data_IF_472913172524
#
_entry.id   IF_472913172524
#
_cell.length_a   1.000
_cell.length_b   1.000
_cell.length_c   1.000
_cell.angle_alpha   90.00
_cell.angle_beta   90.00
_cell.angle_gamma   90.00
#
_symmetry.space_group_name_H-M   'P 1'
#
loop_
_entity.id
_entity.type
_entity.pdbx_description
1 polymer ?
#
# COMPACT_ATOMS: atom_id res chain seq x y z
N UNK A 1 -12.56 -0.89 14.93
CA UNK A 1 -11.15 -1.13 15.32
C UNK A 1 -10.25 0.02 16.84
N UNK A 2 -9.83 -0.17 17.75
CA UNK A 2 -9.29 0.70 18.66
C UNK A 2 -7.95 0.93 18.87
N UNK A 3 -6.96 1.63 19.17
CA UNK A 3 -5.99 1.32 20.16
C UNK A 3 -5.93 0.70 21.05
N UNK A 4 -4.77 -0.32 21.04
CA UNK A 4 -4.66 -1.61 21.46
C UNK A 4 -5.64 -2.70 21.64
N UNK A 5 -6.57 -2.64 20.50
CA UNK A 5 -7.03 -4.12 20.20
C UNK A 5 -8.31 -3.51 18.99
N UNK A 6 -9.44 -4.45 18.94
CA UNK A 6 -10.80 -4.78 18.46
C UNK A 6 -11.95 -4.39 19.53
N UNK A 7 -13.13 -3.95 18.59
CA UNK A 7 -14.34 -3.40 19.93
C UNK A 7 -15.32 -4.25 19.84
N UNK A 8 -15.16 -5.66 18.79
CA UNK A 8 -16.03 -6.87 18.68
C UNK A 8 -16.10 -7.45 19.73
N UNK A 9 -17.70 -8.14 20.19
CA UNK A 9 -17.89 -8.33 21.16
C UNK A 9 -18.18 -9.88 21.02
N UNK A 10 -16.84 -11.08 21.91
CA UNK A 10 -16.79 -12.52 21.93
C UNK A 10 -17.76 -12.86 22.66
N UNK A 11 -18.91 -12.54 23.51
CA UNK A 11 -19.78 -13.25 24.39
C UNK A 11 -20.33 -13.90 23.71
N UNK A 12 -20.47 -14.27 22.55
CA UNK A 12 -21.19 -15.19 21.72
C UNK A 12 -19.87 -15.62 20.18
N UNK A 13 -18.70 -15.83 20.58
CA UNK A 13 -17.89 -16.05 19.61
C UNK A 13 -18.61 -17.19 18.97
N UNK A 14 -18.60 -18.28 19.01
CA UNK A 14 -19.43 -19.28 18.56
C UNK A 14 -20.41 -19.11 17.09
N UNK A 15 -21.29 -18.16 17.45
CA UNK A 15 -22.08 -17.61 16.33
C UNK A 15 -21.86 -16.82 15.55
N UNK A 16 -20.69 -16.33 15.70
CA UNK A 16 -19.83 -15.11 15.22
C UNK A 16 -18.97 -15.80 14.21
N UNK A 17 -18.09 -17.08 14.96
CA UNK A 17 -16.78 -17.25 13.52
C UNK A 17 -17.80 -18.45 12.93
N UNK A 18 -19.21 -19.42 13.29
CA UNK A 18 -19.56 -19.69 12.51
C UNK A 18 -20.13 -19.28 11.03
N UNK A 19 -20.78 -17.85 11.28
CA UNK A 19 -21.40 -16.99 10.75
C UNK A 19 -19.84 -16.56 9.74
N UNK A 20 -18.69 -16.45 10.15
CA UNK A 20 -17.56 -16.07 9.41
C UNK A 20 -17.22 -16.91 8.51
N UNK A 21 -17.12 -18.35 8.90
CA UNK A 21 -16.43 -19.57 8.27
C UNK A 21 -17.40 -19.86 7.11
N UNK A 22 -18.86 -20.01 7.72
CA UNK A 22 -20.20 -20.09 6.41
C UNK A 22 -19.99 -19.08 5.31
N UNK A 23 -19.46 -17.93 5.18
CA UNK A 23 -19.29 -17.03 4.81
C UNK A 23 -18.49 -16.94 3.73
N UNK A 24 -17.23 -16.94 4.47
CA UNK A 24 -15.88 -17.91 4.25
C UNK A 24 -15.69 -18.84 2.49
N UNK A 25 -16.21 -19.60 3.20
CA UNK A 25 -16.70 -21.06 2.06
C UNK A 25 -17.57 -20.74 0.99
N UNK A 26 -18.34 -19.70 1.19
CA UNK A 26 -18.94 -19.36 0.12
C UNK A 26 -18.44 -18.60 -1.15
N UNK A 27 -17.12 -17.58 -0.31
CA UNK A 27 -16.44 -16.69 -0.87
C UNK A 27 -15.51 -17.86 -1.62
N UNK A 28 -14.96 -18.91 -1.36
CA UNK A 28 -13.95 -19.57 -1.14
C UNK A 28 -14.11 -20.23 -2.69
N UNK A 29 -15.45 -20.68 -2.75
CA UNK A 29 -15.95 -21.26 -4.27
C UNK A 29 -16.60 -20.29 -4.92
N UNK A 30 -16.53 -19.32 -4.81
CA UNK A 30 -16.80 -17.96 -5.51
C UNK A 30 -15.53 -17.53 -6.46
N UNK A 31 -14.14 -17.59 -5.26
CA UNK A 31 -12.81 -16.95 -5.54
C UNK A 31 -12.39 -18.26 -7.01
N UNK A 32 -12.63 -19.12 -6.75
CA UNK A 32 -11.94 -20.60 -7.70
C UNK A 32 -12.72 -20.07 -8.98
N UNK A 33 -14.14 -19.82 -8.63
CA UNK A 33 -14.61 -19.60 -10.29
C UNK A 33 -14.37 -18.49 -10.81
N UNK A 34 -13.91 -17.12 -10.38
CA UNK A 34 -13.79 -15.82 -10.46
C UNK A 34 -11.89 -15.89 -11.27
N UNK A 35 -11.06 -16.87 -10.78
CA UNK A 35 -10.41 -17.16 -10.96
C UNK A 35 -10.17 -18.01 -12.65
N UNK A 36 -10.80 -19.02 -13.05
CA UNK A 36 -10.73 -19.03 -14.23
C UNK A 36 -11.05 -18.61 -14.94
N UNK A 37 -12.08 -17.72 -14.96
CA UNK A 37 -13.20 -16.64 -15.78
C UNK A 37 -12.03 -15.43 -16.03
N UNK A 38 -11.17 -14.78 -15.23
CA UNK A 38 -9.64 -14.13 -15.56
C UNK A 38 -8.77 -14.70 -16.38
N UNK A 39 -8.64 -15.60 -15.52
CA UNK A 39 -7.17 -16.90 -16.46
C UNK A 39 -7.54 -16.96 -18.17
N UNK A 40 -8.79 -17.03 -18.39
CA UNK A 40 -8.98 -16.99 -19.81
C UNK A 40 -8.79 -15.47 -20.20
N UNK A 41 -9.40 -14.30 -19.46
CA UNK A 41 -9.12 -12.82 -20.05
C UNK A 41 -7.64 -12.67 -19.78
N UNK A 42 -7.30 -12.86 -19.09
CA UNK A 42 -5.84 -12.84 -19.04
C UNK A 42 -4.71 -13.38 -20.41
N UNK A 43 -5.38 -14.59 -20.80
CA UNK A 43 -4.43 -15.59 -22.00
C UNK A 43 -4.98 -15.01 -23.02
N UNK A 44 -6.10 -14.73 -23.41
CA UNK A 44 -6.89 -13.48 -24.81
C UNK A 44 -5.93 -12.39 -24.78
N UNK A 45 -5.52 -11.68 -23.50
CA UNK A 45 -4.56 -10.58 -23.76
C UNK A 45 -3.32 -10.74 -23.83
N UNK A 46 -2.79 -11.82 -23.63
CA UNK A 46 -1.26 -12.17 -24.10
C UNK A 46 -1.34 -12.79 -25.30
N UNK A 47 -2.46 -13.20 -25.77
CA UNK A 47 -2.44 -14.31 -27.13
C UNK A 47 -2.41 -13.23 -28.36
N UNK A 48 -3.32 -11.83 -27.96
CA UNK A 48 -3.35 -10.65 -28.63
C UNK A 48 -2.37 -9.61 -28.67
N UNK A 49 -0.94 -9.90 -27.83
CA UNK A 49 0.06 -9.20 -27.94
C UNK A 49 -0.24 -7.92 -26.98
N UNK A 50 -1.66 -7.63 -26.29
CA UNK A 50 -1.76 -6.78 -25.33
C UNK A 50 -0.66 -6.65 -24.40
N UNK A 51 -0.42 -7.88 -23.84
CA UNK A 51 -0.09 -8.10 -22.62
C UNK A 51 1.38 -6.94 -21.91
N UNK A 52 2.41 -6.45 -23.03
CA UNK A 52 2.88 -4.94 -22.47
C UNK A 52 2.25 -3.59 -22.58
N UNK A 53 0.57 -4.24 -22.76
CA UNK A 53 -0.10 -2.51 -23.08
C UNK A 53 0.35 -2.11 -21.22
N UNK A 54 0.60 -0.50 -21.74
CA UNK A 54 0.20 0.16 -20.72
C UNK A 54 1.51 -0.18 -19.74
N UNK A 55 2.54 -0.38 -19.74
CA UNK A 55 4.12 -0.76 -19.07
C UNK A 55 4.00 0.91 -17.64
N UNK A 56 3.98 0.39 -16.86
CA UNK A 56 4.45 1.29 -15.66
C UNK A 56 5.42 1.08 -14.97
N UNK A 57 5.95 0.05 -14.41
CA UNK A 57 6.81 -0.40 -13.97
C UNK A 57 7.67 -0.95 -14.91
N UNK A 58 8.93 -1.08 -14.70
CA UNK A 58 9.64 -1.89 -15.84
C UNK A 58 11.39 -1.97 -15.14
N UNK A 59 12.10 -3.04 -14.95
CA UNK A 59 13.89 -2.97 -14.33
C UNK A 59 14.63 -2.02 -15.48
N UNK A 60 14.45 -2.29 -16.50
CA UNK A 60 15.08 -1.51 -17.42
C UNK A 60 14.78 -0.09 -17.84
N UNK A 61 15.51 0.70 -17.35
CA UNK A 61 14.56 2.90 -17.61
C UNK A 61 14.73 2.95 -18.72
N UNK A 62 15.28 2.43 -20.02
CA UNK A 62 15.00 2.20 -21.08
C UNK A 62 13.07 2.05 -21.59
N UNK A 63 12.60 1.36 -20.61
CA UNK A 63 10.93 1.23 -20.97
C UNK A 63 9.91 1.88 -19.96
N UNK A 64 10.67 2.48 -19.05
CA UNK A 64 9.95 3.19 -18.02
C UNK A 64 11.27 3.98 -17.14
N UNK A 65 10.34 4.83 -16.53
CA UNK A 65 10.96 5.89 -15.75
C UNK A 65 10.81 5.20 -14.04
N UNK A 66 9.87 4.45 -13.93
CA UNK A 66 9.23 3.60 -12.67
C UNK A 66 10.19 2.38 -12.87
N UNK A 67 11.39 2.86 -12.09
CA UNK A 67 11.95 1.52 -11.84
C UNK A 67 12.18 0.93 -10.57
N UNK A 68 11.81 1.34 -9.71
CA UNK A 68 11.45 1.10 -8.37
C UNK A 68 9.69 0.20 -8.23
N UNK A 69 9.38 -0.24 -7.22
CA UNK A 69 8.36 -1.30 -6.83
C UNK A 69 8.36 -1.39 -4.89
N UNK A 70 7.78 -1.05 -3.97
CA UNK A 70 7.72 -1.53 -2.95
C UNK A 70 6.55 -1.99 -1.94
N UNK A 71 6.30 -2.79 -1.24
CA UNK A 71 5.15 -3.21 -0.46
C UNK A 71 5.73 -3.10 0.84
N UNK A 72 4.47 -2.30 1.53
CA UNK A 72 4.78 -2.63 3.46
C UNK A 72 4.48 -4.31 3.98
N UNK A 73 4.31 -5.28 3.07
CA UNK A 73 3.58 -6.49 3.65
C UNK A 73 2.44 -6.39 4.18
N UNK A 74 1.60 -7.66 4.30
CA UNK A 74 0.20 -7.71 4.71
C UNK A 74 -0.04 -9.32 5.09
N UNK A 75 -0.73 -8.66 6.18
CA UNK A 75 -1.34 -10.53 7.37
C UNK A 75 -0.23 -10.27 8.28
N UNK A 76 -0.32 -9.87 9.69
CA UNK A 76 0.66 -9.61 10.62
C UNK A 76 0.98 -11.12 11.12
N UNK A 77 1.67 -11.51 11.50
CA UNK A 77 1.92 -12.35 12.74
C UNK A 77 1.66 -11.98 14.52
N UNK A 78 0.50 -12.58 14.54
CA UNK A 78 0.19 -12.32 15.92
C UNK A 78 1.28 -12.02 17.25
N UNK A 79 1.66 -13.57 17.10
CA UNK A 79 2.45 -13.99 17.87
C UNK A 79 3.87 -12.88 18.16
N UNK A 80 4.13 -12.24 17.12
CA UNK A 80 5.61 -11.60 16.96
C UNK A 80 5.28 -10.63 17.55
N UNK A 81 3.98 -10.26 17.72
CA UNK A 81 3.81 -8.41 17.72
C UNK A 81 3.23 -8.55 19.59
N UNK A 82 2.74 -10.03 19.48
CA UNK A 82 2.44 -10.09 21.05
C UNK A 82 3.89 -9.98 21.65
N UNK A 83 4.88 -10.91 21.46
CA UNK A 83 5.93 -11.07 22.00
C UNK A 83 6.96 -9.52 22.28
N UNK A 84 6.58 -8.92 21.79
CA UNK A 84 6.84 -7.36 22.16
C UNK A 84 6.44 -7.13 23.78
N UNK A 85 5.73 -7.49 24.23
CA UNK A 85 4.91 -7.28 25.55
C UNK A 85 4.05 -6.18 25.89
N UNK A 86 3.11 -5.78 26.97
CA UNK A 86 3.19 -4.59 27.42
C UNK A 86 3.77 -3.35 27.33
N UNK A 87 3.04 -2.18 27.33
CA UNK A 87 3.63 -1.14 27.86
C UNK A 87 5.16 -0.78 27.18
N UNK A 88 5.85 -1.14 26.22
CA UNK A 88 7.59 -1.13 25.80
C UNK A 88 7.31 0.24 25.62
N UNK A 89 8.38 0.99 25.34
CA UNK A 89 9.01 2.33 24.75
C UNK A 89 8.92 2.09 23.32
N UNK A 90 8.39 2.92 22.61
CA UNK A 90 8.22 3.23 21.23
C UNK A 90 9.28 2.93 20.62
N UNK A 91 10.25 3.21 21.08
CA UNK A 91 11.78 3.04 20.43
C UNK A 91 12.09 1.63 20.12
N UNK A 92 11.89 0.85 21.39
CA UNK A 92 12.21 -0.47 21.57
C UNK A 92 11.03 -1.10 20.46
N UNK A 93 9.86 -0.67 20.46
CA UNK A 93 8.64 -1.19 19.62
C UNK A 93 9.33 -1.01 18.34
N UNK A 94 9.50 0.32 17.68
CA UNK A 94 10.21 0.66 16.04
C UNK A 94 11.46 -0.38 16.15
N UNK A 95 12.53 -0.89 16.84
CA UNK A 95 13.59 -1.85 16.30
C UNK A 95 13.02 -2.84 16.49
N UNK A 96 12.15 -3.44 16.72
CA UNK A 96 11.46 -4.60 16.63
C UNK A 96 10.60 -4.94 15.30
N UNK A 97 10.01 -3.99 14.58
CA UNK A 97 9.43 -4.06 13.61
C UNK A 97 10.02 -4.57 12.25
N UNK A 98 11.00 -4.50 12.26
CA UNK A 98 11.82 -5.32 11.16
C UNK A 98 11.26 -7.06 11.12
N UNK A 99 11.67 -7.65 12.34
CA UNK A 99 11.67 -8.87 12.59
C UNK A 99 10.03 -9.02 12.67
N UNK A 100 9.14 -8.36 13.10
CA UNK A 100 7.81 -8.36 12.88
C UNK A 100 7.04 -8.73 11.28
N UNK A 101 7.38 -7.48 10.60
CA UNK A 101 7.18 -7.19 9.03
C UNK A 101 7.61 -8.16 8.58
N UNK A 102 8.58 -8.65 8.64
CA UNK A 102 9.13 -10.03 8.13
C UNK A 102 8.50 -11.90 8.35
N UNK A 103 7.85 -11.60 9.52
CA UNK A 103 6.68 -13.07 9.60
C UNK A 103 5.19 -12.63 8.98
N UNK A 104 5.30 -11.35 8.53
CA UNK A 104 3.68 -11.01 7.32
C UNK A 104 4.12 -12.33 6.51
N UNK A 105 2.47 -12.75 5.78
CA UNK A 105 2.26 -13.62 4.79
C UNK A 105 3.13 -13.05 3.88
N UNK A 106 2.42 -12.13 3.40
CA UNK A 106 2.89 -11.06 2.24
C UNK A 106 3.73 -10.34 2.69
N UNK A 107 5.16 -10.80 2.35
CA UNK A 107 6.53 -9.68 3.08
C UNK A 107 6.21 -8.78 2.79
N UNK A 108 7.25 -7.27 3.17
CA UNK A 108 7.57 -5.66 3.05
C UNK A 108 8.48 -6.27 1.77
N UNK A 109 9.00 -5.33 1.35
CA UNK A 109 10.39 -5.37 0.70
C UNK A 109 9.96 -3.91 -0.60
N UNK A 110 11.92 -3.80 -0.81
CA UNK A 110 11.64 -3.24 -2.07
C UNK A 110 12.64 -3.26 -3.30
N UNK A 111 12.11 -3.17 -4.06
CA UNK A 111 12.57 -4.03 -5.36
C UNK A 111 12.75 -2.72 -6.21
N UNK A 112 14.55 -2.35 -6.64
CA UNK A 112 14.98 -1.31 -7.46
C UNK A 112 15.90 -2.05 -8.28
N UNK A 113 15.20 -1.27 -9.75
CA UNK A 113 15.80 -1.91 -11.23
C UNK A 113 15.61 -3.32 -11.52
N UNK A 114 14.58 -4.60 -10.54
CA UNK A 114 14.82 -5.62 -10.17
C UNK A 114 15.21 -6.21 -9.18
N UNK A 115 16.03 -5.74 -8.77
CA UNK A 115 16.68 -6.27 -7.68
C UNK A 115 16.11 -6.12 -5.76
N UNK A 116 15.75 -6.99 -5.32
CA UNK A 116 15.34 -6.70 -3.96
C UNK A 116 16.35 -6.60 -3.14
N UNK A 117 16.36 -4.67 -2.98
CA UNK A 117 17.03 -4.25 -2.14
C UNK A 117 17.14 -3.98 -0.71
N UNK A 118 15.95 -4.52 -0.14
CA UNK A 118 15.43 -4.37 1.01
C UNK A 118 14.26 -5.08 1.26
N UNK A 119 14.44 -6.15 2.73
CA UNK A 119 12.94 -6.74 3.45
C UNK A 119 12.55 -5.99 4.68
N UNK A 120 13.30 -4.42 4.63
CA UNK A 120 12.85 -3.55 6.10
C UNK A 120 12.36 -3.27 6.17
N UNK A 121 10.78 -2.75 6.73
CA UNK A 121 9.99 -2.21 7.16
C UNK A 121 10.71 -0.58 7.33
N UNK A 122 11.51 -0.65 8.12
CA UNK A 122 12.52 0.58 8.86
C UNK A 122 13.02 1.35 7.79
N UNK A 123 13.72 0.63 6.75
CA UNK A 123 14.17 0.82 5.69
C UNK A 123 13.33 1.16 4.33
N UNK A 124 12.17 1.24 4.55
CA UNK A 124 11.19 1.52 3.12
C UNK A 124 10.99 2.75 4.03
N UNK A 125 10.13 2.94 5.56
CA UNK A 125 9.98 4.20 6.18
C UNK A 125 10.78 5.42 5.60
N UNK A 126 12.10 5.02 5.87
CA UNK A 126 13.41 6.09 6.06
C UNK A 126 14.12 6.73 4.17
N UNK A 127 13.14 5.64 3.70
CA UNK A 127 13.05 6.21 2.17
C UNK A 127 12.51 7.05 1.48
N UNK A 128 11.03 7.55 2.16
CA UNK A 128 10.14 8.03 1.82
C UNK A 128 10.38 9.75 1.70
N UNK A 129 10.63 10.30 0.71
CA UNK A 129 10.75 11.62 0.22
C UNK A 129 9.56 11.81 -0.43
N UNK A 130 8.91 13.28 0.11
CA UNK A 130 7.82 13.95 -0.51
C UNK A 130 8.01 15.38 -0.74
N UNK A 131 7.79 16.12 -2.03
CA UNK A 131 7.50 17.76 -2.59
C UNK A 131 6.47 17.99 -3.03
N UNK A 132 6.54 19.31 -3.43
CA UNK A 132 5.12 19.59 -4.30
C UNK A 132 5.86 20.82 -5.23
N UNK A 133 6.26 20.27 -6.00
CA UNK A 133 7.04 20.91 -7.02
C UNK A 133 5.59 21.46 -8.36
N UNK A 134 5.34 20.36 -8.37
CA UNK A 134 3.58 21.01 -9.80
C UNK A 134 2.24 20.74 -8.77
N UNK A 135 2.58 20.54 -7.48
CA UNK A 135 1.26 20.58 -6.85
C UNK A 135 0.78 21.85 -6.37
N UNK A 136 -0.26 21.81 -5.99
CA UNK A 136 -0.99 23.41 -5.22
C UNK A 136 -0.93 23.74 -4.02
N UNK A 137 0.46 23.33 -3.52
CA UNK A 137 1.06 23.73 -2.02
C UNK A 137 2.18 24.56 -2.50
N UNK A 138 2.58 25.12 -1.05
CA UNK A 138 3.88 25.69 -1.13
C UNK A 138 4.84 24.93 -0.30
N UNK A 139 6.08 24.67 -0.99
CA UNK A 139 7.19 24.58 0.20
C UNK A 139 7.28 24.72 1.51
N UNK A 140 7.63 23.86 2.46
CA UNK A 140 7.42 23.87 3.81
C UNK A 140 8.85 23.94 4.66
N UNK A 141 9.66 23.87 3.73
CA UNK A 141 10.98 24.14 4.64
C UNK A 141 11.63 24.94 5.74
N UNK A 142 11.34 26.15 5.26
CA UNK A 142 11.13 26.91 6.75
C UNK A 142 9.80 27.21 7.76
N UNK A 143 9.45 26.61 7.11
CA UNK A 143 8.03 26.33 8.82
C UNK A 143 8.02 25.08 9.10
N UNK A 144 8.79 23.92 8.77
CA UNK A 144 9.31 22.58 9.57
C UNK A 144 10.27 23.07 10.53
N UNK A 145 11.20 24.59 10.07
CA UNK A 145 12.23 24.36 11.32
C UNK A 145 11.07 25.05 12.94
N UNK A 146 10.07 25.70 12.45
CA UNK A 146 9.13 25.59 13.26
C UNK A 146 8.54 25.21 14.26
N UNK A 147 8.46 23.92 13.93
CA UNK A 147 7.71 22.46 14.60
C UNK A 147 8.39 22.53 15.85
N UNK A 148 7.73 21.94 17.24
CA UNK A 148 8.66 22.04 18.68
C UNK A 148 9.17 20.59 18.69
N UNK A 149 8.54 19.46 17.63
CA UNK A 149 9.27 18.78 17.75
C UNK A 149 10.40 18.60 16.82
N UNK A 150 11.11 19.26 16.34
CA UNK A 150 12.19 19.71 14.74
C UNK A 150 13.51 19.41 15.65
N UNK A 151 13.61 19.85 16.73
CA UNK A 151 14.91 20.29 17.81
C UNK A 151 14.94 18.80 18.21
N UNK A 152 13.91 18.06 18.69
CA UNK A 152 14.16 16.78 18.82
C UNK A 152 14.65 15.53 17.93
N UNK A 153 14.25 15.39 16.38
CA UNK A 153 14.55 14.96 15.52
C UNK A 153 16.19 15.57 15.04
N UNK A 154 16.05 16.62 14.89
CA UNK A 154 17.52 17.15 14.42
C UNK A 154 18.81 16.94 15.87
N UNK A 155 18.49 17.04 17.16
CA UNK A 155 19.54 16.42 18.40
C UNK A 155 19.95 14.76 17.72
N UNK A 156 19.48 14.05 17.50
CA UNK A 156 19.39 12.45 16.92
C UNK A 156 19.59 12.71 15.27
N UNK A 157 20.32 13.69 14.60
CA UNK A 157 21.38 13.77 13.27
C UNK A 157 19.99 13.42 12.38
N UNK A 158 18.61 13.51 12.93
CA UNK A 158 17.58 12.85 12.17
C UNK A 158 17.76 11.04 11.74
N UNK A 159 17.84 10.87 12.69
CA UNK A 159 17.55 9.46 12.83
C UNK A 159 16.61 8.88 13.28
N UNK A 160 15.81 8.14 13.05
CA UNK A 160 14.80 6.87 12.93
C UNK A 160 15.26 5.82 14.12
N UNK A 161 14.16 5.20 15.93
CA UNK A 161 15.00 4.62 16.34
C UNK A 161 15.70 3.57 16.00
N UNK A 162 15.68 3.17 15.29
CA UNK A 162 16.47 1.59 14.31
C UNK A 162 18.17 2.36 13.64
N UNK A 163 18.00 3.19 13.64
CA UNK A 163 19.40 4.46 13.11
C UNK A 163 19.49 4.48 11.83
N UNK A 164 18.96 4.26 11.23
CA UNK A 164 18.24 5.20 9.94
C UNK A 164 18.34 6.36 10.07
N UNK A 165 19.60 7.06 9.24
CA UNK A 165 19.14 8.60 9.02
C UNK A 165 17.64 8.39 7.64
N UNK A 166 16.79 9.68 7.85
CA UNK A 166 16.29 10.01 7.40
C UNK A 166 16.64 10.14 5.58
N UNK A 167 15.86 10.18 4.30
CA UNK A 167 16.34 9.90 3.29
C UNK A 167 17.53 10.09 3.31
N UNK A 168 18.44 8.68 3.86
CA UNK A 168 19.83 8.23 4.09
C UNK A 168 20.56 9.36 4.34
N UNK A 169 20.48 10.25 4.68
CA UNK A 169 21.09 11.95 4.34
C UNK A 169 21.66 11.96 3.10
N UNK A 170 21.12 12.15 2.24
CA UNK A 170 21.16 11.95 0.69
C UNK A 170 20.25 12.92 0.02
N UNK A 171 19.26 13.63 0.81
CA UNK A 171 17.95 14.35 0.98
C UNK A 171 18.32 14.78 2.11
N UNK A 172 17.85 16.50 1.87
CA UNK A 172 16.88 17.38 3.08
C UNK A 172 15.89 16.60 4.06
N UNK A 173 16.42 16.07 5.06
CA UNK A 173 15.10 15.17 6.21
C UNK A 173 14.07 16.03 6.14
N UNK A 174 13.50 17.62 6.43
CA UNK A 174 12.68 18.13 6.18
C UNK A 174 11.53 17.76 4.88
N UNK A 175 11.56 16.93 4.32
CA UNK A 175 10.72 16.20 3.24
C UNK A 175 10.62 14.87 3.59
N UNK A 176 10.74 14.36 4.77
CA UNK A 176 10.17 13.49 5.29
C UNK A 176 9.00 13.37 5.61
N UNK A 177 8.27 12.36 5.95
CA UNK A 177 6.75 12.94 6.35
C UNK A 177 6.38 12.97 7.75
N UNK A 178 7.69 13.10 8.77
CA UNK A 178 7.24 13.11 10.28
C UNK A 178 7.34 14.56 10.41
N UNK A 179 8.39 15.35 9.23
CA UNK A 179 8.51 16.93 9.62
C UNK A 179 7.68 17.58 8.40
N UNK A 180 7.50 16.84 7.33
CA UNK A 180 6.21 17.77 6.31
C UNK A 180 5.14 18.34 7.41
N UNK A 181 4.91 19.79 6.26
CA UNK A 181 3.64 20.35 7.01
C UNK A 181 3.71 20.59 5.65
N UNK A 182 1.68 20.57 5.17
CA UNK A 182 0.89 20.46 4.38
C UNK A 182 0.08 22.44 4.25
N UNK A 183 0.47 23.03 3.52
CA UNK A 183 0.23 24.33 3.03
C UNK A 183 -0.19 24.31 1.75
N UNK A 184 -1.44 24.38 2.01
CA UNK A 184 -2.18 24.40 0.71
C UNK A 184 -1.58 25.87 -0.08
N UNK A 185 -2.05 25.82 -1.56
CA UNK A 185 -1.16 27.32 -2.37
C UNK A 185 -2.33 27.13 -3.57
N UNK A 186 -3.63 27.02 -4.06
CA UNK A 186 -4.49 27.01 -5.00
C UNK A 186 -4.21 28.20 -6.27
N UNK A 187 -3.26 27.48 -7.20
CA UNK A 187 -3.14 28.36 -8.25
C UNK A 187 -4.33 28.08 -9.52
N UNK A 188 -4.00 28.92 -10.72
CA UNK A 188 -4.51 27.95 -11.79
C UNK A 188 -3.61 26.68 -12.26
N UNK A 189 -4.16 26.33 -13.07
CA UNK A 189 -3.88 24.72 -13.65
C UNK A 189 -2.96 25.22 -14.73
N UNK A 190 -1.56 24.88 -14.35
CA UNK A 190 -0.24 25.05 -15.61
C UNK A 190 0.27 23.77 -15.95
N UNK A 191 -0.28 23.40 -17.01
CA UNK A 191 0.35 21.58 -17.76
C UNK A 191 2.37 22.08 -17.42
N UNK A 192 2.52 22.84 -17.07
CA UNK A 192 4.20 23.49 -17.57
C UNK A 192 4.50 23.66 -16.50
N UNK A 193 4.00 23.82 -15.32
CA UNK A 193 4.16 24.47 -13.89
C UNK A 193 3.07 23.02 -13.23
N UNK A 194 2.24 23.76 -12.48
CA UNK A 194 1.47 23.39 -11.00
C UNK A 194 -0.09 22.78 -11.85
N UNK A 195 -0.30 21.41 -11.57
CA UNK A 195 -1.21 21.31 -11.91
C UNK A 195 -2.19 19.99 -11.32
N UNK A 196 -1.77 19.56 -10.16
CA UNK A 196 -2.30 18.57 -9.58
C UNK A 196 -2.37 19.01 -8.29
N UNK A 197 -3.60 18.74 -7.20
CA UNK A 197 -3.49 18.21 -5.99
C UNK A 197 -2.85 17.10 -4.60
N UNK A 198 -2.02 16.45 -5.63
CA UNK A 198 -1.82 15.35 -5.37
C UNK A 198 0.21 15.60 -5.20
N UNK A 199 0.50 15.35 -4.29
CA UNK A 199 2.53 15.98 -3.73
C UNK A 199 2.83 14.68 -4.64
N UNK A 200 4.20 14.57 -4.53
CA UNK A 200 4.93 14.05 -5.02
C UNK A 200 5.36 13.26 -4.43
N UNK A 201 5.25 11.71 -4.38
CA UNK A 201 6.15 11.02 -3.71
C UNK A 201 7.06 9.77 -4.37
N UNK A 202 8.43 9.99 -3.67
CA UNK A 202 9.84 9.48 -4.36
C UNK A 202 10.09 8.12 -3.23
N UNK A 203 11.39 7.32 -4.01
CA UNK A 203 11.84 6.80 -2.82
C UNK A 203 13.33 6.95 -3.14
N UNK A 204 14.05 7.69 -1.88
CA UNK A 204 15.79 7.27 -2.04
C UNK A 204 15.95 6.67 -1.22
N UNK A 205 17.17 6.01 -2.11
CA UNK A 205 18.17 5.24 -1.77
C UNK A 205 19.39 5.41 -1.41
N UNK A 206 20.07 4.49 -0.61
CA UNK A 206 21.23 4.82 -0.06
C UNK A 206 22.59 5.28 -0.77
N UNK A 207 22.18 4.88 -2.35
CA UNK A 207 23.14 5.39 -3.22
C UNK A 207 23.21 6.92 -3.48
N UNK A 208 21.62 7.65 -2.93
CA UNK A 208 21.48 8.75 -3.74
C UNK A 208 20.48 8.33 -4.94
N UNK A 209 19.92 7.86 -5.29
CA UNK A 209 18.84 7.53 -6.63
C UNK A 209 17.82 8.14 -5.83
N UNK A 210 17.07 8.79 -6.54
CA UNK A 210 15.88 9.11 -5.67
C UNK A 210 14.70 8.67 -7.33
N UNK A 211 13.43 7.98 -7.15
CA UNK A 211 13.07 7.68 -7.93
C UNK A 211 11.66 7.34 -8.09
N UNK A 212 10.81 7.74 -8.95
CA UNK A 212 9.57 7.41 -8.74
C UNK A 212 9.20 5.42 -8.85
N UNK A 213 8.41 5.09 -7.99
CA UNK A 213 8.16 3.51 -7.18
C UNK A 213 6.10 3.39 -7.59
N UNK A 214 6.07 2.45 -8.08
CA UNK A 214 4.94 1.89 -7.86
C UNK A 214 4.36 0.59 -6.60
N UNK A 215 3.29 1.07 -5.99
CA UNK A 215 2.93 0.64 -5.45
C UNK A 215 1.36 -0.22 -5.51
N UNK A 216 0.68 -1.51 -5.35
CA UNK A 216 -0.60 -2.17 -5.64
C UNK A 216 -0.36 -3.61 -5.32
N UNK A 217 -1.26 -4.20 -5.87
CA UNK A 217 -1.47 -5.85 -5.95
C UNK A 217 -0.19 -6.56 -6.71
N UNK A 218 -0.02 -5.77 -7.73
CA UNK A 218 1.00 -6.85 -8.75
C UNK A 218 2.68 -6.22 -7.50
N UNK A 219 3.01 -5.02 -7.10
CA UNK A 219 4.11 -4.77 -6.11
C UNK A 219 4.24 -5.81 -5.38
N UNK A 220 2.98 -5.76 -4.43
CA UNK A 220 2.96 -6.55 -3.41
C UNK A 220 3.69 -7.89 -3.45
N UNK A 221 2.59 -8.35 -4.88
CA UNK A 221 3.14 -9.84 -5.06
C UNK A 221 4.59 -10.29 -5.85
N UNK A 222 4.98 -9.31 -6.82
CA UNK A 222 6.30 -9.43 -7.09
C UNK A 222 7.31 -8.98 -5.59
N UNK A 223 7.19 -8.11 -5.24
CA UNK A 223 8.27 -8.50 -3.49
C UNK A 223 7.73 -10.00 -2.74
N UNK A 224 6.41 -9.92 -2.71
CA UNK A 224 6.27 -11.50 -2.03
C UNK A 224 7.06 -12.66 -2.72
N UNK A 225 6.90 -12.17 -3.79
CA UNK A 225 7.28 -13.70 -4.58
C UNK A 225 9.01 -14.20 -4.72
N UNK A 226 9.64 -12.59 -4.89
CA UNK A 226 11.55 -13.20 -4.57
C UNK A 226 11.55 -12.79 -2.97
N UNK A 227 10.75 -14.01 -2.00
CA UNK A 227 10.79 -14.08 -0.94
C UNK A 227 10.02 -14.99 -0.45
N UNK A 228 11.72 -16.25 0.19
CA UNK A 228 10.89 -17.76 0.31
C UNK A 228 9.62 -17.18 1.72
N UNK A 229 8.59 -17.55 1.44
CA UNK A 229 7.49 -17.57 2.31
C UNK A 229 6.40 -18.24 2.29
N UNK A 230 5.29 -18.75 3.14
CA UNK A 230 4.58 -19.37 3.45
C UNK A 230 3.57 -18.90 4.84
N UNK A 231 1.74 -19.15 5.10
CA UNK A 231 0.98 -18.61 5.56
C UNK A 231 1.45 -20.15 7.09
N UNK A 232 0.38 -19.87 7.75
CA UNK A 232 -0.34 -20.46 8.61
C UNK A 232 -0.59 -22.36 8.52
N UNK A 233 -1.46 -22.09 7.37
CA UNK A 233 -2.07 -23.69 7.02
C UNK A 233 -1.15 -24.08 6.12
N UNK A 234 -0.24 -23.85 5.49
CA UNK A 234 0.65 -24.43 4.17
C UNK A 234 0.08 -24.18 2.83
N UNK A 235 -1.13 -23.60 2.98
CA UNK A 235 -2.11 -23.22 1.40
C UNK A 235 -1.76 -22.26 0.81
N UNK A 236 -0.53 -21.42 1.43
CA UNK A 236 0.30 -19.84 0.26
C UNK A 236 1.65 -20.71 0.54
N UNK A 237 2.46 -20.34 -0.52
CA UNK A 237 3.36 -20.57 -0.53
C UNK A 237 4.39 -19.66 -1.50
N UNK A 238 5.77 -19.16 -1.56
CA UNK A 238 6.10 -18.44 -2.13
C UNK A 238 8.12 -18.75 -2.39
N UNK A 239 8.07 -19.53 -3.15
CA UNK A 239 10.05 -19.86 -3.28
C UNK A 239 10.57 -19.17 -3.32
N UNK A 240 10.64 -17.52 -3.43
CA UNK A 240 11.54 -17.17 -3.74
C UNK A 240 12.14 -16.68 -4.52
N UNK A 241 11.51 -17.48 -6.23
CA UNK A 241 12.24 -16.81 -7.50
C UNK A 241 11.27 -16.63 -8.08
N UNK A 242 10.23 -16.07 -7.73
CA UNK A 242 9.05 -15.09 -8.39
C UNK A 242 8.25 -16.02 -8.60
N UNK A 243 7.70 -17.21 -8.26
CA UNK A 243 6.97 -18.44 -8.42
C UNK A 243 5.93 -17.73 -6.81
N UNK A 244 4.70 -17.85 -6.85
CA UNK A 244 3.63 -18.26 -6.03
C UNK A 244 2.93 -18.62 -6.06
N UNK A 245 2.09 -19.75 -4.96
CA UNK A 245 1.49 -20.99 -4.61
C UNK A 245 0.64 -20.68 -4.15
N UNK A 246 -1.15 -21.18 -4.39
CA UNK A 246 -2.32 -21.37 -3.72
C UNK A 246 -3.18 -22.75 -3.69
N UNK A 247 -3.20 -23.20 -2.30
CA UNK A 247 -4.34 -24.19 -2.31
C UNK A 247 -5.69 -23.84 -2.19
N UNK A 248 -6.41 -23.52 -2.45
CA UNK A 248 -7.86 -23.62 -1.72
C UNK A 248 -8.38 -24.65 -1.35
N UNK A 249 -9.01 -24.62 -0.36
CA UNK A 249 -9.45 -26.09 0.18
C UNK A 249 -10.42 -26.35 -0.21
N UNK A 250 -11.41 -27.80 -0.34
CA UNK A 250 -12.80 -27.69 -0.62
C UNK A 250 -13.86 -27.03 -0.19
N UNK A 251 -14.41 -26.80 -1.37
CA UNK A 251 -15.57 -25.49 -0.66
C UNK A 251 -16.68 -25.65 -1.74
N UNK A 252 -17.89 -26.06 -1.41
CA UNK A 252 -18.54 -26.08 -2.95
C UNK A 252 -20.35 -25.58 -1.89
N UNK A 253 -20.90 -24.62 -3.17
CA UNK A 253 -22.44 -23.72 -3.21
C UNK A 253 -22.81 -24.36 -4.34
N UNK A 254 -24.27 -24.16 -4.00
CA UNK A 254 -24.82 -24.54 -4.89
C UNK A 254 -25.45 -23.63 -5.68
N UNK A 255 -24.44 -22.35 -5.57
CA UNK A 255 -24.20 -21.07 -6.68
C UNK A 255 -23.43 -20.94 -7.83
N UNK A 256 -22.65 -22.05 -7.61
CA UNK A 256 -21.02 -22.18 -8.35
C UNK A 256 -21.13 -23.46 -9.03
N UNK A 257 -20.63 -24.08 -10.05
CA UNK A 257 -20.48 -25.31 -11.08
C UNK A 257 -19.77 -26.41 -9.89
N UNK A 258 -20.28 -27.53 -9.74
CA UNK A 258 -19.36 -28.76 -9.11
C UNK A 258 -17.75 -28.73 -9.47
N UNK A 259 -17.55 -27.84 -10.58
CA UNK A 259 -16.21 -28.18 -11.02
C UNK A 259 -15.31 -27.27 -9.95
N UNK A 260 -15.73 -26.73 -9.53
CA UNK A 260 -14.77 -25.61 -7.89
C UNK A 260 -15.21 -25.79 -6.83
N UNK A 261 -16.22 -27.03 -7.04
CA UNK A 261 -16.13 -27.65 -5.28
C UNK A 261 -14.98 -28.20 -4.68
N UNK A 262 -14.14 -28.95 -5.32
CA UNK A 262 -13.16 -29.55 -5.00
C UNK A 262 -12.14 -28.74 -4.97
N UNK A 263 -11.07 -29.59 -4.01
CA UNK A 263 -9.83 -28.41 -4.28
C UNK A 263 -8.76 -28.34 -4.83
N UNK A 264 -8.51 -26.38 -5.18
CA UNK A 264 -7.65 -26.35 -6.80
C UNK A 264 -6.31 -25.93 -5.84
N UNK A 265 -5.14 -25.71 -6.78
CA UNK A 265 -4.30 -25.40 -6.78
C UNK A 265 -3.66 -24.60 -7.89
N UNK A 266 -3.40 -22.83 -7.74
CA UNK A 266 -2.91 -22.08 -8.17
C UNK A 266 -1.44 -21.47 -8.25
N UNK A 267 -1.16 -21.49 -9.30
CA UNK A 267 0.22 -21.20 -9.29
C UNK A 267 0.28 -19.82 -10.59
N UNK A 268 1.55 -18.96 -10.35
CA UNK A 268 1.63 -17.79 -10.63
C UNK A 268 3.14 -17.34 -10.37
N UNK A 269 4.02 -17.36 -12.05
CA UNK A 269 4.98 -16.52 -11.97
C UNK A 269 5.05 -15.09 -12.55
N UNK A 270 5.07 -14.71 -11.40
CA UNK A 270 4.94 -12.89 -11.41
C UNK A 270 6.10 -12.29 -12.50
N UNK A 271 5.26 -11.78 -13.80
CA UNK A 271 6.45 -10.76 -14.55
C UNK A 271 7.03 -9.89 -13.83
N UNK A 272 8.29 -9.86 -14.40
CA UNK A 272 9.18 -8.65 -13.62
C UNK A 272 8.49 -7.12 -14.30
N UNK A 273 7.82 -7.01 -14.82
CA UNK A 273 7.44 -5.42 -15.24
C UNK A 273 5.25 -5.88 -14.83
N UNK A 274 5.41 -4.37 -14.39
CA UNK A 274 4.07 -4.08 -14.19
C UNK A 274 3.17 -3.47 -15.60
N UNK A 275 2.52 -4.01 -16.22
CA UNK A 275 1.15 -3.51 -17.37
C UNK A 275 0.04 -3.75 -16.89
N UNK A 276 -0.76 -3.34 -17.52
CA UNK A 276 -2.80 -3.33 -17.67
C UNK A 276 -2.78 -4.12 -17.55
N UNK A 277 -2.83 -5.53 -18.10
CA UNK A 277 -3.53 -6.30 -17.71
C UNK A 277 -2.91 -7.22 -16.57
N UNK A 278 -1.50 -7.20 -16.39
CA UNK A 278 -0.61 -7.76 -15.17
C UNK A 278 -1.17 -7.04 -13.90
N UNK A 279 -1.63 -6.03 -13.87
CA UNK A 279 -2.51 -5.21 -12.60
C UNK A 279 -3.48 -5.66 -11.95
N UNK A 280 -4.09 -6.22 -13.71
CA UNK A 280 -5.46 -6.60 -12.91
C UNK A 280 -5.16 -7.89 -12.70
N UNK A 281 -4.64 -9.14 -13.18
CA UNK A 281 -4.43 -10.33 -13.22
C UNK A 281 -3.58 -10.43 -11.52
N UNK A 282 -2.99 -9.44 -11.24
CA UNK A 282 -2.40 -9.03 -9.66
C UNK A 282 -3.36 -9.50 -8.58
N UNK A 283 -4.23 -8.33 -9.14
CA UNK A 283 -5.91 -7.79 -8.04
C UNK A 283 -6.76 -9.40 -7.91
N UNK A 284 -6.53 -10.37 -8.87
CA UNK A 284 -7.25 -11.54 -9.03
C UNK A 284 -6.48 -12.71 -8.41
N UNK A 285 -4.94 -12.76 -8.50
CA UNK A 285 -4.49 -13.57 -7.49
C UNK A 285 -4.14 -13.25 -5.73
N UNK A 286 -4.05 -11.84 -5.82
CA UNK A 286 -4.39 -11.45 -4.22
C UNK A 286 -5.36 -12.21 -3.45
N UNK A 287 -6.91 -11.89 -4.19
CA UNK A 287 -8.04 -12.70 -3.48
C UNK A 287 -7.84 -14.21 -3.16
N UNK A 288 -7.52 -14.78 -3.80
CA UNK A 288 -6.86 -16.09 -3.65
C UNK A 288 -5.78 -16.07 -2.22
N UNK A 289 -4.70 -15.34 -1.66
CA UNK A 289 -4.10 -15.08 -0.92
C UNK A 289 -4.76 -14.59 0.51
N UNK A 290 -5.78 -13.75 -0.13
CA UNK A 290 -6.67 -12.91 1.05
C UNK A 290 -7.92 -14.37 1.45
N UNK A 291 -8.23 -15.08 0.96
CA UNK A 291 -9.15 -16.10 1.06
C UNK A 291 -8.67 -17.14 1.91
N UNK A 292 -7.25 -17.52 1.65
CA UNK A 292 -6.55 -18.41 2.46
C UNK A 292 -5.92 -17.60 3.97
N UNK A 293 -5.51 -16.57 4.01
CA UNK A 293 -5.53 -15.41 5.38
C UNK A 293 -6.78 -15.25 5.93
N UNK A 294 -7.61 -15.70 5.67
CA UNK A 294 -9.07 -15.26 6.00
C UNK A 294 -9.02 -16.81 6.50
N UNK A 295 -8.64 -17.74 5.80
CA UNK A 295 -8.32 -19.31 6.62
C UNK A 295 -7.88 -19.56 7.64
N UNK A 296 -7.00 -19.06 7.55
CA UNK A 296 -5.73 -19.13 8.62
C UNK A 296 -6.11 -18.01 9.76
N UNK A 297 -6.68 -16.79 10.04
CA UNK A 297 -7.25 -15.90 11.10
C UNK A 297 -8.21 -16.97 11.55
N UNK A 298 -9.50 -17.13 11.04
CA UNK A 298 -10.71 -18.28 11.46
C UNK A 298 -10.82 -19.54 11.99
N UNK A 299 -8.83 -19.87 11.61
CA UNK A 299 -8.49 -21.38 12.38
C UNK A 299 -8.20 -20.56 13.56
N UNK A 300 -6.83 -19.87 13.47
CA UNK A 300 -6.57 -19.17 14.74
C UNK A 300 -7.47 -18.86 15.63
N UNK A 301 -8.07 -18.02 15.30
CA UNK A 301 -9.59 -17.43 16.28
C UNK A 301 -10.30 -18.36 16.59
N UNK A 302 -10.20 -19.52 16.06
CA UNK A 302 -11.37 -20.91 17.07
C UNK A 302 -9.87 -20.93 17.87
N UNK A 303 -8.96 -21.73 17.73
CA UNK A 303 -7.88 -22.25 18.82
C UNK A 303 -7.76 -21.47 19.98
N UNK A 304 -7.84 -19.82 19.63
CA UNK A 304 -7.88 -19.08 20.64
C UNK A 304 -9.08 -19.18 21.92
N UNK A 305 -10.15 -18.86 20.87
CA UNK A 305 -11.84 -19.25 21.81
C UNK A 305 -11.93 -20.34 22.47
N UNK A 306 -11.57 -21.37 21.97
CA UNK A 306 -11.17 -22.86 22.60
C UNK A 306 -10.57 -22.80 23.73
N UNK A 307 -9.33 -22.14 23.59
CA UNK A 307 -8.77 -21.97 25.41
C UNK A 307 -9.22 -21.02 25.87
N UNK A 308 -10.14 -20.22 25.46
CA UNK A 308 -10.73 -19.46 26.35
C UNK A 308 -9.92 -17.64 26.48
N UNK A 309 -9.71 -17.83 25.72
CA UNK A 309 -8.62 -16.51 25.09
C UNK A 309 -9.47 -15.50 24.42
N UNK A 310 -10.67 -15.05 25.04
CA UNK A 310 -11.78 -13.58 24.83
C UNK A 310 -11.52 -12.23 24.62
N UNK A 311 -10.55 -12.13 25.03
CA UNK A 311 -10.01 -10.08 25.63
C UNK A 311 -9.32 -9.72 24.33
N UNK A 312 -10.54 -9.11 23.73
CA UNK A 312 -10.00 -7.94 22.25
C UNK A 312 -9.58 -6.87 22.76
N UNK A 313 -9.36 -6.40 23.22
CA UNK A 313 -8.20 -4.92 23.53
C UNK A 313 -7.45 -5.12 24.90
N UNK A 314 -6.37 -4.25 24.79
CA UNK A 314 -5.40 -4.19 26.14
C UNK A 314 -5.40 -2.61 26.43
N UNK A 315 -5.77 -1.85 27.73
CA UNK A 315 -5.20 -1.10 28.27
C UNK A 315 -4.01 -0.39 27.69
N UNK A 316 -3.71 1.15 26.91
CA UNK A 316 -3.07 1.89 26.43
C UNK A 316 -2.75 3.57 27.02
N UNK A 317 -1.39 3.76 27.20
CA UNK A 317 -1.41 5.08 27.80
C UNK A 317 -0.03 5.95 26.48
N UNK A 318 -0.86 7.14 27.23
CA UNK A 318 0.11 7.93 25.86
C UNK A 318 1.33 8.62 26.37
N UNK A 319 2.31 8.59 26.19
CA UNK A 319 3.73 9.22 27.22
C UNK A 319 3.57 10.80 26.98
N UNK A 320 3.76 11.13 28.14
CA UNK A 320 3.81 12.83 28.35
C UNK A 320 5.10 13.23 27.58
N UNK A 321 5.47 12.96 26.33
CA UNK A 321 6.48 13.19 25.88
C UNK A 321 6.27 13.54 23.98
N UNK A 322 7.12 13.96 23.60
CA UNK A 322 6.92 13.83 22.21
C UNK A 322 7.33 12.08 21.36
N UNK A 323 6.82 11.02 21.33
CA UNK A 323 7.24 10.27 19.86
C UNK A 323 6.35 10.43 18.97
N UNK A 324 7.35 9.47 18.25
CA UNK A 324 6.62 9.39 16.40
C UNK A 324 6.03 8.03 16.01
N UNK A 325 5.30 8.14 15.29
CA UNK A 325 4.78 6.97 15.11
C UNK A 325 4.88 6.14 13.28
N UNK A 326 4.81 5.25 12.94
CA UNK A 326 5.34 4.87 11.80
C UNK A 326 3.84 4.09 11.38
N UNK A 327 2.68 3.55 10.55
CA UNK A 327 2.64 2.61 9.97
C UNK A 327 2.42 2.68 8.38
N UNK A 328 2.40 1.03 8.29
CA UNK A 328 3.05 0.59 6.64
C UNK A 328 1.53 -0.57 7.20
N UNK A 329 0.90 -0.67 6.06
CA UNK A 329 -0.30 -1.47 5.89
C UNK A 329 -0.40 -2.14 4.50
N UNK A 330 -1.53 -2.64 4.15
CA UNK A 330 -1.13 -2.60 2.66
C UNK A 330 -3.31 -2.53 2.47
N UNK A 331 -3.50 -1.55 1.74
CA UNK A 331 -4.70 -1.41 1.42
C UNK A 331 -5.11 -2.32 -0.39
N UNK A 332 -6.21 -2.48 -0.27
CA UNK A 332 -6.86 -2.99 -1.88
C UNK A 332 -5.98 -2.91 -2.63
N UNK A 333 -5.53 -1.31 -2.69
CA UNK A 333 -4.72 -0.62 -3.89
C UNK A 333 -3.33 -0.43 -3.41
N UNK A 334 -2.64 -1.10 -2.87
CA UNK A 334 -1.36 -1.23 -2.57
C UNK A 334 -0.94 -0.54 -0.87
N UNK A 335 0.67 -0.37 -0.49
CA UNK A 335 0.55 0.33 0.53
C UNK A 335 0.08 1.57 1.14
N UNK A 336 -0.18 1.38 1.83
CA UNK A 336 -0.85 2.89 2.75
C UNK A 336 -0.01 3.16 3.64
N UNK A 337 0.17 4.53 4.12
CA UNK A 337 1.65 4.94 5.17
C UNK A 337 1.38 6.25 5.74
N UNK A 338 1.15 5.64 7.45
CA UNK A 338 0.47 6.69 8.24
C UNK A 338 1.51 7.22 8.88
N UNK A 339 1.94 8.71 9.10
CA UNK A 339 2.70 9.14 10.08
C UNK A 339 2.58 10.26 11.18
N UNK A 340 2.67 9.50 12.53
CA UNK A 340 2.07 10.48 13.65
C UNK A 340 3.01 10.77 14.19
N UNK A 341 2.92 12.16 15.12
CA UNK A 341 4.27 13.19 15.95
C UNK A 341 2.63 13.34 17.02
N UNK A 342 3.11 12.61 18.60
CA UNK A 342 1.90 13.12 19.20
C UNK A 342 2.84 13.51 20.66
N UNK A 343 2.44 14.15 21.62
CA UNK A 343 2.46 14.52 23.14
C UNK A 343 1.27 14.79 23.95
N UNK A 344 1.52 13.95 24.71
CA UNK A 344 0.56 13.74 25.92
C UNK A 344 -0.95 13.68 25.11
N UNK A 345 -1.20 12.65 24.37
CA UNK A 345 -2.37 12.16 23.55
C UNK A 345 -3.00 13.14 22.62
N UNK A 346 -2.21 14.14 22.21
CA UNK A 346 -2.69 15.20 21.48
C UNK A 346 -1.74 14.85 20.34
N UNK A 347 -2.40 14.72 19.17
CA UNK A 347 -1.68 14.64 17.67
C UNK A 347 -0.77 15.91 17.45
N UNK A 348 0.76 16.15 16.73
CA UNK A 348 0.91 17.47 16.77
C UNK A 348 1.41 17.30 15.22
N UNK A 349 1.48 16.49 14.78
CA UNK A 349 1.60 15.76 12.98
C UNK A 349 0.81 14.52 12.89
N UNK A 350 0.36 15.02 11.68
CA UNK A 350 -0.18 13.60 10.61
C UNK A 350 0.34 13.69 9.23
N UNK A 351 0.68 12.71 8.68
CA UNK A 351 0.91 12.70 7.55
C UNK A 351 0.56 11.47 6.77
N UNK A 352 -0.13 11.23 5.75
CA UNK A 352 -0.97 10.24 5.08
C UNK A 352 -0.58 10.05 3.86
N UNK A 353 0.34 8.81 3.56
CA UNK A 353 0.09 8.63 2.33
C UNK A 353 -1.16 7.38 1.96
N UNK A 354 -1.69 7.63 1.20
CA UNK A 354 -2.82 6.57 0.27
C UNK A 354 -1.86 6.18 -0.41
N UNK A 355 -2.34 4.83 -1.33
CA UNK A 355 -1.78 4.55 -2.56
C UNK A 355 -1.77 4.78 -3.90
N UNK A 356 -2.87 5.48 -4.20
CA UNK A 356 -2.85 6.44 -5.15
C UNK A 356 -2.13 7.62 -5.06
N UNK A 357 -1.77 8.21 -3.97
CA UNK A 357 -0.74 9.34 -3.97
C UNK A 357 0.22 9.07 -4.48
N UNK A 358 1.16 8.05 -4.08
CA UNK A 358 1.92 7.90 -5.11
C UNK A 358 2.14 7.46 -6.25
N UNK A 359 1.28 6.57 -6.99
CA UNK A 359 1.13 6.19 -7.92
C UNK A 359 0.67 7.09 -9.16
N UNK A 360 -0.24 8.28 -8.67
CA UNK A 360 -0.88 9.37 -9.38
C UNK A 360 -0.05 10.84 -8.98
N UNK A 361 0.97 10.78 -8.40
CA UNK A 361 1.79 11.70 -8.36
C UNK A 361 2.18 12.40 -9.96
N UNK A 362 2.59 13.96 -9.79
CA UNK A 362 2.59 14.61 -11.03
C UNK A 362 4.23 13.91 -11.11
N UNK A 363 4.60 13.88 -12.78
CA UNK A 363 6.08 13.84 -13.24
C UNK A 363 6.64 15.57 -12.59
N UNK A 364 7.69 14.93 -12.75
CA UNK A 364 9.23 15.70 -12.21
C UNK A 364 10.12 15.39 -12.53
N UNK A 365 11.33 16.59 -12.11
CA UNK A 365 12.77 15.86 -12.74
C UNK A 365 13.25 14.71 -12.48
N UNK A 366 12.92 13.83 -11.54
CA UNK A 366 13.02 12.49 -11.59
C UNK A 366 12.26 11.28 -12.47
N UNK A 367 11.39 12.05 -13.23
CA UNK A 367 10.71 11.24 -14.13
C UNK A 367 8.89 11.15 -13.76
N UNK A 368 8.26 10.23 -14.40
CA UNK A 368 6.45 10.03 -14.58
C UNK A 368 6.72 9.18 -13.74
N UNK A 369 5.82 9.77 -12.70
CA UNK A 369 5.13 8.08 -11.49
C UNK A 369 3.96 7.58 -12.90
N UNK A 370 3.46 6.24 -11.50
CA UNK A 370 3.10 5.02 -12.32
C UNK A 370 1.80 5.67 -13.21
N UNK A 371 1.29 6.00 -13.00
CA UNK A 371 -0.09 6.61 -14.00
C UNK A 371 0.33 7.33 -15.04
N UNK A 372 1.24 8.17 -14.88
CA UNK A 372 1.65 9.40 -16.18
C UNK A 372 2.04 8.19 -17.26
N UNK A 373 3.09 7.30 -16.54
CA UNK A 373 3.94 6.38 -17.30
C UNK A 373 3.18 5.54 -18.23
N UNK A 374 2.13 4.92 -17.05
CA UNK A 374 1.44 3.62 -17.76
C UNK A 374 0.71 4.50 -19.30
N UNK A 375 0.33 5.82 -19.14
CA UNK A 375 -0.58 6.23 -20.09
C UNK A 375 0.78 6.73 -21.61
N UNK A 376 1.35 6.72 -21.20
CA UNK A 376 2.90 6.91 -22.21
C UNK A 376 3.06 5.99 -23.15
N UNK A 377 3.14 4.78 -22.18
CA UNK A 377 3.40 3.61 -22.56
C UNK A 377 1.70 2.83 -22.89
N UNK A 378 0.85 3.43 -23.10
CA UNK A 378 -0.16 2.98 -24.08
C UNK A 378 0.18 2.77 -25.41
N UNK A 379 -0.42 1.69 -26.18
CA UNK A 379 -0.66 1.33 -27.64
C UNK A 379 -2.44 1.65 -27.80
N UNK A 380 -2.65 2.98 -28.55
CA UNK A 380 -4.10 2.55 -28.87
C UNK A 380 -4.52 1.66 -30.27
N UNK A 381 -5.77 0.83 -29.33
CA UNK A 381 -6.39 -0.29 -30.11
C UNK A 381 -7.86 -0.04 -30.92
N UNK A 382 -7.81 1.16 -30.43
CA UNK A 382 -9.26 1.23 -31.00
C UNK A 382 -9.27 1.48 -32.83
N UNK A 383 -9.80 0.33 -33.26
CA UNK A 383 -10.12 0.51 -34.91
C UNK A 383 -10.72 1.47 -35.87
N UNK A 384 -10.85 2.58 -35.24
CA UNK A 384 -11.54 3.79 -35.75
C UNK A 384 -10.66 5.08 -35.99
N UNK A 385 -11.47 6.05 -36.59
CA UNK A 385 -10.51 7.09 -36.81
C UNK A 385 -10.32 7.81 -35.33
N UNK A 386 -9.00 8.94 -35.70
CA UNK A 386 -8.46 9.31 -34.29
C UNK A 386 -9.73 10.59 -34.47
N UNK A 387 -10.52 11.02 -34.47
CA UNK A 387 -11.54 11.80 -34.05
C UNK A 387 -12.33 11.20 -33.53
N UNK A 388 -12.88 9.87 -33.31
CA UNK A 388 -13.90 9.14 -33.01
C UNK A 388 -13.02 8.14 -31.89
N UNK A 389 -12.50 8.37 -31.47
CA UNK A 389 -11.48 7.47 -30.53
C UNK A 389 -11.88 8.21 -28.95
N UNK A 390 -12.03 6.97 -28.18
CA UNK A 390 -12.75 7.14 -26.84
C UNK A 390 -11.66 6.94 -25.63
N UNK A 391 -10.39 6.88 -26.23
CA UNK A 391 -9.45 6.74 -25.67
C UNK A 391 -9.23 5.37 -24.24
N UNK A 392 -9.90 4.16 -24.93
CA UNK A 392 -10.56 3.46 -23.98
C UNK A 392 -9.13 2.85 -23.52
N UNK A 393 -8.16 2.66 -24.56
CA UNK A 393 -6.66 2.06 -23.58
C UNK A 393 -6.18 2.91 -22.57
N UNK A 394 -6.27 4.14 -22.58
CA UNK A 394 -5.43 4.22 -21.77
C UNK A 394 -6.40 4.61 -20.31
N UNK A 395 -8.09 4.43 -20.68
CA UNK A 395 -8.84 4.55 -19.78
C UNK A 395 -8.85 3.14 -19.11
N UNK A 396 -8.52 2.02 -19.96
CA UNK A 396 -7.91 0.56 -19.13
C UNK A 396 -6.85 0.84 -18.43
N UNK A 397 -5.74 1.15 -18.81
CA UNK A 397 -4.34 1.37 -18.28
C UNK A 397 -4.64 2.32 -16.65
N UNK A 398 -5.00 3.57 -17.06
CA UNK A 398 -5.56 4.26 -16.02
C UNK A 398 -6.50 3.20 -14.45
N UNK A 399 -7.36 2.60 -15.27
CA UNK A 399 -8.65 1.94 -13.85
C UNK A 399 -7.63 0.85 -13.63
N UNK A 400 -6.90 -0.44 -14.18
CA UNK A 400 -6.05 -1.30 -13.87
C UNK A 400 -5.11 -0.53 -12.18
N UNK A 401 -5.00 0.40 -12.03
CA UNK A 401 -4.60 1.00 -10.71
C UNK A 401 -5.42 1.06 -9.89
N UNK A 402 -6.81 1.28 -9.70
CA UNK A 402 -7.96 1.07 -9.18
C UNK A 402 -7.88 2.47 -8.59
N UNK A 403 -8.24 3.41 -9.01
CA UNK A 403 -7.41 5.33 -8.53
C UNK A 403 -8.99 5.40 -7.42
N UNK A 404 -8.26 6.08 -6.30
CA UNK A 404 -8.94 6.69 -5.19
C UNK A 404 -8.44 8.16 -5.49
N UNK A 405 -9.02 8.89 -6.17
CA UNK A 405 -8.67 10.23 -6.00
C UNK A 405 -8.67 10.77 -4.73
N UNK A 406 -9.65 10.76 -3.98
CA UNK A 406 -10.30 11.21 -2.83
C UNK A 406 -9.09 10.62 -1.37
N UNK A 407 -8.63 9.46 -1.63
CA UNK A 407 -7.51 8.67 -0.97
C UNK A 407 -6.20 9.83 -1.49
N UNK A 408 -5.67 9.51 -2.51
CA UNK A 408 -5.13 10.60 -2.87
C UNK A 408 -4.49 11.77 -2.16
N UNK A 409 -5.93 12.83 -2.49
CA UNK A 409 -5.32 14.67 -2.45
C UNK A 409 -5.60 14.71 -0.54
N UNK A 410 -6.98 13.67 -0.19
CA UNK A 410 -7.52 13.98 1.66
C UNK A 410 -7.86 15.11 1.55
N UNK A 411 -8.32 15.54 0.67
CA UNK A 411 -9.12 16.73 0.46
C UNK A 411 -10.23 17.05 0.18
N UNK A 412 -11.43 17.28 1.13
CA UNK A 412 -13.42 17.41 1.11
C UNK A 412 -13.67 18.50 1.03
N UNK A 413 -14.31 19.20 0.14
CA UNK A 413 -14.64 20.50 0.07
C UNK A 413 -16.49 20.07 0.37
N UNK A 414 -16.91 20.39 1.82
CA UNK A 414 -18.54 19.88 2.01
C UNK A 414 -19.13 21.62 2.77
N UNK A 415 -20.07 21.87 2.28
CA UNK A 415 -20.98 23.07 3.06
C UNK A 415 -22.25 22.56 3.38
N UNK A 416 -22.58 21.68 4.59
CA UNK A 416 -23.39 20.71 4.95
C UNK A 416 -23.22 19.43 4.26
N UNK A 417 -24.29 18.88 4.10
CA UNK A 417 -23.97 17.82 3.25
C UNK A 417 -24.12 17.84 1.37
N UNK A 418 -23.62 18.85 0.93
CA UNK A 418 -23.51 19.00 -0.38
C UNK A 418 -21.56 19.40 -0.18
N UNK A 419 -21.56 18.47 -1.66
CA UNK A 419 -19.78 18.37 -2.29
C UNK A 419 -19.96 20.18 -2.84
N UNK A 420 -18.66 20.78 -2.34
CA UNK A 420 -18.76 22.12 -3.31
C UNK A 420 -18.11 21.70 -4.29
N UNK A 421 -18.54 22.37 -5.21
CA UNK A 421 -17.98 22.21 -6.83
C UNK A 421 -16.59 23.51 -7.16
N UNK A 422 -16.75 24.57 -6.08
CA UNK A 422 -16.18 25.89 -6.96
C UNK A 422 -15.46 26.78 -5.11
N UNK A 423 -14.39 26.25 -5.28
CA UNK A 423 -13.98 27.09 -4.10
C UNK A 423 -13.31 28.52 -5.24
N UNK A 424 -13.45 29.99 -3.92
CA UNK A 424 -12.99 30.89 -5.31
C UNK A 424 -12.24 31.97 -3.80
N UNK A 425 -12.13 31.25 -2.33
CA UNK A 425 -11.06 31.40 -1.40
C UNK A 425 -11.25 30.53 -0.51
N UNK A 426 -10.03 30.11 -0.07
CA UNK A 426 -9.93 29.41 1.26
C UNK A 426 -9.30 30.41 2.28
N UNK A 427 -10.13 30.39 3.26
CA UNK A 427 -9.97 31.29 4.36
C UNK A 427 -9.31 30.26 5.65
N UNK A 428 -8.32 30.65 6.46
CA UNK A 428 -7.36 29.46 7.01
C UNK A 428 -7.62 29.39 8.48
N UNK A 429 -8.81 28.82 8.98
CA UNK A 429 -8.62 28.40 10.17
C UNK A 429 -8.63 26.72 10.59
N UNK A 430 -7.45 26.05 9.91
CA UNK A 430 -7.25 24.48 9.68
C UNK A 430 -7.13 23.83 10.82
N UNK A 431 -8.54 23.35 11.73
CA UNK A 431 -8.54 22.40 12.54
C UNK A 431 -8.93 21.26 11.86
N UNK A 432 -7.90 20.11 11.69
CA UNK A 432 -7.99 18.65 11.19
C UNK A 432 -8.73 17.79 12.12
N UNK A 433 -10.12 17.31 11.60
CA UNK A 433 -10.92 16.65 12.06
C UNK A 433 -10.00 15.41 12.41
#
# INVERSE_FOLDING_TARGET
LIPGGISTDLSNAEYLVTGYIFRLAKLTAWVKYMYAAWYDLLKFYEDTGYAENGISYHPDPAKSTVNAIASGGVFDDPETYESIGDYVEWEEFYKRMDENASKRVLKPGIILRGELVTTKFTEYNASILEHVERAFFKDWKDKAKELTWYSELEKNDFKDPAGNKLLWGKYDPVYHPWIKVTIPNPTAKDWAGKYSWVTHVRLVWKDGTIIPFEVGPYARLLVASKQPGGDYLGLYKSTGNGVLKVTLPRACSDEFPASVCEEMTFEWKVPEFSSTIYRLWARVFNILIDVIDAWNDATKALEYVRAGAVKTSRPWKTPNRITFGVGLAEAPRGTVRHWIVQKAGKTLNMQIHAPTTGNVSPQDKWGFSPFEQSVINTVVTEETKPEEWTGLDFVRSLRSFDPCLACAAHIQFMKGEKVVKTVKKVITTAHYC
#
